data_IF_473987934739
#
_entry.id   IF_473987934739
#
_cell.length_a   1.000
_cell.length_b   1.000
_cell.length_c   1.000
_cell.angle_alpha   90.00
_cell.angle_beta   90.00
_cell.angle_gamma   90.00
#
_symmetry.space_group_name_H-M   'P 1'
#
loop_
_entity.id
_entity.type
_entity.pdbx_description
1 polymer ?
#
# COMPACT_ATOMS: atom_id res chain seq x y z
N UNK A 1 11.78 -10.38 -2.97
CA UNK A 1 10.71 -9.98 -2.41
C UNK A 1 10.79 -8.05 -2.21
N UNK A 2 9.86 -7.76 -2.45
CA UNK A 2 9.78 -6.62 -2.06
C UNK A 2 8.23 -6.22 -1.41
N UNK A 3 8.32 -5.25 -0.28
CA UNK A 3 7.72 -5.05 0.77
C UNK A 3 6.76 -3.51 0.47
N UNK A 4 5.85 -3.82 0.75
CA UNK A 4 5.07 -2.47 0.64
C UNK A 4 3.82 -2.53 1.85
N UNK A 5 4.51 -0.94 1.87
CA UNK A 5 3.65 -0.61 3.90
C UNK A 5 2.85 0.43 3.59
N UNK A 6 1.32 0.29 3.98
CA UNK A 6 0.82 1.72 3.86
C UNK A 6 0.70 2.84 4.72
N UNK A 7 1.12 4.10 4.91
CA UNK A 7 1.09 4.74 5.39
C UNK A 7 0.70 6.20 5.60
N UNK A 8 0.14 7.05 6.52
CA UNK A 8 -0.66 8.12 6.80
C UNK A 8 0.40 9.23 6.47
N UNK A 9 -0.08 10.24 5.79
CA UNK A 9 1.09 11.84 5.67
C UNK A 9 0.13 12.83 6.45
N UNK A 10 0.27 13.60 7.35
CA UNK A 10 -0.93 14.37 8.27
C UNK A 10 -0.78 15.82 7.22
N UNK A 11 -1.86 16.24 7.24
CA UNK A 11 -2.22 17.74 6.52
C UNK A 11 -0.91 18.40 7.69
N UNK A 12 -0.47 19.61 7.18
CA UNK A 12 0.01 20.59 7.94
C UNK A 12 -1.08 21.34 9.20
N UNK A 13 -2.33 21.20 8.92
CA UNK A 13 -3.35 21.60 9.84
C UNK A 13 -4.19 19.92 10.21
N UNK A 14 -4.25 20.26 11.41
CA UNK A 14 -5.11 19.21 12.23
C UNK A 14 -6.50 18.81 11.93
N UNK A 15 -7.24 20.37 11.36
CA UNK A 15 -8.50 20.16 10.85
C UNK A 15 -8.54 19.51 9.29
N UNK A 16 -7.46 19.38 8.77
CA UNK A 16 -7.57 18.71 7.83
C UNK A 16 -7.22 17.47 6.89
N UNK A 17 -7.90 16.89 5.91
CA UNK A 17 -6.99 15.76 5.69
C UNK A 17 -5.74 15.12 5.33
N UNK A 18 -5.27 14.57 5.56
CA UNK A 18 -4.05 13.68 5.26
C UNK A 18 -3.88 12.62 4.13
N UNK A 19 -2.91 12.57 3.76
CA UNK A 19 -3.31 11.58 2.67
C UNK A 19 -2.70 10.29 2.66
N UNK A 20 -3.16 9.21 2.09
CA UNK A 20 -3.00 7.54 2.58
C UNK A 20 -1.24 7.85 1.61
N UNK A 21 -0.70 7.02 1.75
CA UNK A 21 0.71 6.81 0.78
C UNK A 21 1.24 5.51 0.77
N UNK A 22 1.59 4.78 0.20
CA UNK A 22 1.95 3.46 -0.40
C UNK A 22 3.74 3.74 0.18
N UNK A 23 4.15 2.85 0.99
CA UNK A 23 5.80 2.55 0.82
C UNK A 23 6.48 1.35 0.36
N UNK A 24 7.14 1.34 -0.66
CA UNK A 24 7.69 0.42 -1.40
C UNK A 24 8.95 0.04 -0.74
N UNK A 25 9.26 -0.64 0.12
CA UNK A 25 10.70 -1.08 0.38
C UNK A 25 11.53 -2.43 -0.75
N UNK A 26 12.30 -2.32 -1.61
CA UNK A 26 12.92 -3.41 -2.75
C UNK A 26 14.45 -3.16 -2.68
N UNK A 27 15.39 -4.16 -2.05
CA UNK A 27 16.75 -4.43 -2.24
C UNK A 27 17.21 -2.80 -1.37
N UNK A 28 16.82 -2.56 -0.28
CA UNK A 28 17.01 -1.22 0.54
C UNK A 28 17.20 -0.05 0.44
N UNK A 29 16.08 0.12 -1.18
CA UNK A 29 15.89 1.41 -2.25
C UNK A 29 14.55 1.42 -1.10
N UNK A 30 13.67 2.58 -1.09
CA UNK A 30 12.41 3.17 -0.52
C UNK A 30 11.93 3.77 -1.90
N UNK A 31 10.53 3.70 -2.02
CA UNK A 31 10.07 4.53 -3.26
C UNK A 31 8.54 4.75 -2.25
N UNK A 32 8.41 5.78 -2.17
CA UNK A 32 6.73 6.27 -1.94
C UNK A 32 5.68 6.74 -3.23
N UNK A 33 4.63 5.94 -3.58
CA UNK A 33 3.84 5.96 -4.37
C UNK A 33 2.11 6.40 -3.19
N UNK A 34 2.22 8.30 -3.74
CA UNK A 34 1.03 9.13 -3.32
C UNK A 34 -0.27 8.33 -4.15
N UNK A 35 -1.22 8.24 -3.31
CA UNK A 35 -2.41 8.22 -3.75
C UNK A 35 -3.46 9.27 -3.77
N UNK A 36 -4.42 9.14 -4.06
CA UNK A 36 -5.40 10.25 -3.64
C UNK A 36 -6.59 9.56 -3.20
N UNK A 37 -6.24 9.18 -2.04
CA UNK A 37 -6.81 8.58 -0.70
C UNK A 37 -6.74 9.33 0.70
N UNK A 38 -7.82 10.28 0.90
CA UNK A 38 -7.58 11.56 2.00
C UNK A 38 -8.43 11.41 3.46
N UNK A 39 -7.80 10.89 4.66
CA UNK A 39 -8.66 10.77 5.42
C UNK A 39 -8.33 11.52 6.72
N UNK A 40 -9.25 11.81 7.30
CA UNK A 40 -8.59 12.84 8.66
C UNK A 40 -8.09 12.03 9.40
N UNK A 41 -7.01 12.93 10.27
CA UNK A 41 -5.87 12.04 11.51
C UNK A 41 -7.04 11.08 12.47
N UNK A 42 -8.50 11.27 12.84
CA UNK A 42 -9.23 10.90 13.75
C UNK A 42 -9.78 9.36 13.48
N UNK A 43 -10.17 9.42 11.75
CA UNK A 43 -10.11 8.54 10.53
C UNK A 43 -9.25 7.70 10.72
N UNK A 44 -7.89 7.73 10.82
CA UNK A 44 -6.47 6.66 10.81
C UNK A 44 -6.04 5.98 12.11
N UNK A 45 -6.48 4.76 12.17
CA UNK A 45 -5.97 3.87 13.14
C UNK A 45 -4.72 3.39 12.68
N UNK A 46 -3.71 4.22 13.44
CA UNK A 46 -1.52 4.20 13.49
C UNK A 46 -1.81 2.89 13.69
N UNK A 47 -2.11 2.01 14.42
CA UNK A 47 -2.01 0.78 15.17
C UNK A 47 -2.34 -0.57 14.14
N UNK A 48 -3.26 -0.42 13.62
CA UNK A 48 -3.77 -1.68 12.39
C UNK A 48 -3.51 -0.47 10.54
N UNK A 49 -3.09 0.46 11.15
CA UNK A 49 -2.71 0.97 9.45
C UNK A 49 -3.89 1.32 8.93
N UNK A 50 -5.13 1.26 9.24
CA UNK A 50 -5.84 1.18 8.05
C UNK A 50 -6.98 2.30 8.59
N UNK A 51 -7.73 3.05 7.57
CA UNK A 51 -8.96 3.93 8.01
C UNK A 51 -9.79 3.88 9.23
N UNK A 52 -10.20 4.55 10.20
CA UNK A 52 -10.87 4.24 11.43
C UNK A 52 -12.26 4.78 10.85
N UNK A 53 -13.76 3.71 10.68
CA UNK A 53 -14.69 4.03 10.20
C UNK A 53 -15.54 4.35 11.82
N UNK A 54 -15.97 5.72 11.87
CA UNK A 54 -16.89 6.00 12.83
C UNK A 54 -18.97 5.71 11.70
N UNK A 55 -19.39 4.82 12.43
CA UNK A 55 -20.70 4.15 11.57
C UNK A 55 -21.54 5.15 11.86
N UNK A 56 -21.77 6.58 13.08
CA UNK A 56 -22.18 7.58 12.77
C UNK A 56 -22.45 8.78 12.04
N UNK A 57 -20.88 8.49 11.63
CA UNK A 57 -20.54 10.11 10.65
C UNK A 57 -21.22 9.65 8.79
N UNK A 58 -21.54 11.07 8.69
CA UNK A 58 -21.65 10.80 7.23
C UNK A 58 -20.47 10.23 5.97
N UNK A 59 -19.57 10.53 6.69
CA UNK A 59 -18.10 9.92 5.76
C UNK A 59 -17.79 8.47 5.81
N UNK A 60 -18.64 7.98 6.15
CA UNK A 60 -18.58 6.23 6.82
C UNK A 60 -18.49 5.77 5.38
N UNK A 61 -19.08 5.92 4.51
CA UNK A 61 -19.36 4.88 2.86
C UNK A 61 -17.89 5.61 2.21
N UNK A 62 -17.02 6.98 2.21
CA UNK A 62 -16.16 6.67 1.96
C UNK A 62 -14.94 6.22 2.69
N UNK A 63 -14.85 5.95 3.75
CA UNK A 63 -14.01 5.25 4.53
C UNK A 63 -13.72 3.89 3.86
N UNK A 64 -15.02 3.24 4.03
CA UNK A 64 -15.48 1.69 3.49
C UNK A 64 -14.44 1.79 2.49
N UNK A 65 -15.06 2.77 1.17
CA UNK A 65 -14.30 2.62 -0.03
C UNK A 65 -12.33 2.25 -0.09
N UNK A 66 -12.06 3.50 1.11
CA UNK A 66 -11.00 3.50 0.71
C UNK A 66 -10.02 2.12 1.54
N UNK A 67 -10.94 2.10 2.84
CA UNK A 67 -10.68 0.68 3.26
C UNK A 67 -10.65 -0.62 2.32
N UNK A 68 -11.79 -0.79 1.27
CA UNK A 68 -11.94 -1.97 0.25
C UNK A 68 -10.64 -1.37 -0.78
N UNK A 69 -10.44 -0.18 -1.61
CA UNK A 69 -9.92 0.06 -2.26
C UNK A 69 -8.38 -0.41 -1.84
N UNK A 70 -7.71 -0.04 -0.54
CA UNK A 70 -6.22 -0.61 0.09
C UNK A 70 -6.03 -2.05 0.20
N UNK A 71 -7.25 -2.82 0.32
CA UNK A 71 -6.80 -3.91 0.30
C UNK A 71 -6.77 -4.31 -1.00
N UNK A 72 -7.72 -4.45 -2.02
CA UNK A 72 -7.50 -4.43 -3.19
C UNK A 72 -6.11 -4.52 -3.68
N UNK A 73 -5.90 -2.83 -3.83
CA UNK A 73 -4.47 -2.57 -4.21
C UNK A 73 -3.05 -3.73 -3.37
N UNK A 74 -3.17 -3.69 -2.13
CA UNK A 74 -2.15 -4.72 -1.70
C UNK A 74 -2.33 -5.85 -2.33
N UNK A 75 -3.38 -6.62 -2.04
CA UNK A 75 -3.44 -8.01 -2.89
C UNK A 75 -3.01 -7.75 -4.25
N UNK A 76 -3.26 -7.00 -5.63
CA UNK A 76 -2.70 -6.89 -6.25
C UNK A 76 -1.04 -6.59 -6.13
N UNK A 77 -0.33 -5.89 -5.35
CA UNK A 77 0.60 -5.74 -4.85
C UNK A 77 1.44 -6.62 -4.76
N UNK A 78 0.89 -7.56 -4.03
CA UNK A 78 1.22 -8.96 -3.59
C UNK A 78 1.46 -10.06 -4.85
N UNK A 79 0.33 -10.06 -5.87
CA UNK A 79 0.38 -10.63 -6.74
C UNK A 79 1.22 -10.43 -7.97
N UNK A 80 1.54 -9.02 -8.16
CA UNK A 80 2.86 -8.46 -8.96
C UNK A 80 4.00 -8.73 -8.45
N UNK A 81 3.90 -9.03 -6.64
CA UNK A 81 5.53 -8.87 -6.36
C UNK A 81 5.95 -10.92 -6.50
N UNK A 82 4.98 -11.09 -6.46
CA UNK A 82 5.06 -12.81 -6.71
C UNK A 82 5.35 -13.31 -8.39
N UNK A 83 4.85 -12.57 -9.07
CA UNK A 83 4.71 -12.61 -10.80
C UNK A 83 6.28 -12.52 -10.92
N UNK A 84 6.90 -10.94 -10.46
CA UNK A 84 8.40 -10.78 -10.70
C UNK A 84 9.03 -11.63 -9.86
N UNK A 85 8.92 -11.94 -8.82
CA UNK A 85 10.07 -12.77 -7.89
C UNK A 85 10.14 -13.89 -9.13
N UNK A 86 8.92 -14.87 -9.32
CA UNK A 86 9.17 -16.09 -9.99
C UNK A 86 9.58 -16.13 -11.46
N UNK A 87 9.37 -14.76 -12.27
CA UNK A 87 9.90 -14.56 -13.82
C UNK A 87 11.10 -14.14 -13.37
N UNK A 88 11.78 -13.99 -12.48
CA UNK A 88 13.26 -13.79 -12.01
C UNK A 88 13.89 -15.01 -11.65
N UNK A 89 13.48 -15.62 -10.90
CA UNK A 89 13.87 -17.05 -10.69
C UNK A 89 13.55 -17.94 -11.92
N UNK A 90 12.93 -17.98 -12.59
CA UNK A 90 12.86 -18.38 -14.25
C UNK A 90 14.25 -18.13 -15.57
N UNK A 91 14.21 -17.08 -14.97
CA UNK A 91 15.52 -16.16 -15.64
C UNK A 91 16.76 -16.74 -14.85
N UNK A 92 16.69 -16.77 -14.03
CA UNK A 92 18.13 -17.70 -13.16
C UNK A 92 18.27 -19.18 -13.89
N UNK A 93 16.79 -19.82 -13.67
CA UNK A 93 17.10 -21.07 -14.17
C UNK A 93 17.44 -21.23 -15.83
N UNK A 94 17.02 -20.15 -16.37
CA UNK A 94 16.71 -20.73 -18.15
C UNK A 94 18.31 -20.19 -17.93
N UNK A 95 19.33 -18.96 -17.19
CA UNK A 95 20.63 -18.73 -17.87
C UNK A 95 21.37 -19.34 -17.21
N UNK A 96 21.80 -20.87 -16.71
CA UNK A 96 21.99 -21.96 -16.08
C UNK A 96 22.42 -23.23 -16.70
N UNK A 97 21.21 -23.33 -17.54
CA UNK A 97 21.23 -24.27 -18.36
C UNK A 97 21.66 -24.53 -19.94
N UNK A 98 22.24 -23.36 -20.78
CA UNK A 98 22.65 -23.42 -21.17
C UNK A 98 24.21 -22.91 -21.66
N UNK A 99 24.94 -24.04 -20.78
CA UNK A 99 26.75 -23.77 -20.09
C UNK A 99 26.90 -25.20 -20.47
N UNK A 100 26.58 -26.06 -21.53
CA UNK A 100 27.45 -27.09 -21.87
C UNK A 100 27.85 -27.15 -23.28
#
# INVERSE_FOLDING_TARGET
>A
MATIKVKFLPSESAEKEGMIYYQIIHERKIRKILTSYYVFPNEWNRKERIAKVDKAKPRRSYIYAIRDRIRWDLDRSARITRKLDNEKNGIYLHRHRNRI
#
